data_IF_018278270284
#
_entry.id   IF_018278270284
#
_cell.length_a   1.000
_cell.length_b   1.000
_cell.length_c   1.000
_cell.angle_alpha   90.00
_cell.angle_beta   90.00
_cell.angle_gamma   90.00
#
_symmetry.space_group_name_H-M   'P 1'
#
loop_
_entity.id
_entity.type
_entity.pdbx_description
1 polymer ?
#
# COMPACT_ATOMS: atom_id res chain seq x y z
N UNK A 1 2.93 -0.97 8.86
CA UNK A 1 3.46 -2.68 8.68
C UNK A 1 3.66 -3.62 7.92
N UNK A 2 4.62 -3.81 6.60
CA UNK A 2 4.69 -4.83 6.17
C UNK A 2 4.61 -6.29 6.01
N UNK A 3 4.12 -6.97 6.07
CA UNK A 3 4.24 -8.34 5.92
C UNK A 3 3.86 -9.49 4.63
N UNK A 4 4.72 -10.07 4.88
CA UNK A 4 4.23 -11.21 3.28
C UNK A 4 3.07 -12.10 3.59
N UNK A 5 2.11 -12.51 2.18
CA UNK A 5 1.67 -13.19 2.16
C UNK A 5 2.18 -13.95 0.53
N UNK A 6 1.90 -15.32 1.19
CA UNK A 6 2.28 -16.42 0.10
C UNK A 6 1.21 -16.86 -0.83
N UNK A 7 1.65 -16.86 -2.07
CA UNK A 7 0.28 -17.15 -2.91
C UNK A 7 1.01 -18.65 -3.70
N UNK A 8 0.29 -19.79 -2.95
CA UNK A 8 0.57 -21.10 -4.25
C UNK A 8 -0.20 -21.16 -4.80
N UNK A 9 0.54 -20.87 -6.22
CA UNK A 9 -0.34 -21.63 -7.45
C UNK A 9 0.75 -22.12 -8.20
N UNK A 10 0.61 -23.48 -8.33
CA UNK A 10 1.34 -24.65 -9.05
C UNK A 10 0.62 -24.46 -10.62
N UNK A 11 1.32 -24.04 -11.02
CA UNK A 11 0.84 -24.41 -13.08
C UNK A 11 1.21 -25.39 -13.95
N UNK A 12 0.29 -25.72 -13.50
CA UNK A 12 0.47 -27.52 -14.89
C UNK A 12 0.28 -26.95 -15.85
N UNK A 13 1.64 -27.58 -16.72
CA UNK A 13 1.46 -27.16 -18.25
C UNK A 13 1.14 -28.52 -18.87
N UNK A 14 -0.09 -27.89 -19.59
CA UNK A 14 -0.85 -29.28 -20.40
C UNK A 14 -0.77 -28.56 -22.21
N UNK A 15 0.14 -28.99 -23.02
CA UNK A 15 -0.41 -28.48 -24.42
C UNK A 15 -1.37 -29.58 -25.06
N UNK A 16 -1.74 -28.83 -25.66
CA UNK A 16 -3.03 -29.69 -27.44
C UNK A 16 -3.18 -28.47 -28.13
N UNK A 17 -2.51 -28.69 -28.84
CA UNK A 17 -3.25 -28.64 -30.79
C UNK A 17 -4.28 -27.20 -31.01
N UNK A 18 -3.97 -26.59 -32.06
CA UNK A 18 -4.46 -26.07 -33.16
C UNK A 18 -5.79 -26.68 -34.10
N UNK A 19 -7.00 -26.17 -34.52
CA UNK A 19 -7.50 -26.10 -35.39
C UNK A 19 -9.16 -25.28 -35.19
N UNK A 20 -9.53 -25.13 -36.50
CA UNK A 20 -10.21 -23.82 -36.55
C UNK A 20 -11.42 -23.52 -36.11
N UNK A 21 -12.47 -22.13 -36.19
CA UNK A 21 -13.72 -21.88 -36.06
C UNK A 21 -14.82 -22.65 -37.12
N UNK A 22 -16.03 -23.04 -36.57
CA UNK A 22 -17.21 -22.98 -37.03
C UNK A 22 -18.25 -21.88 -36.44
N UNK A 23 -19.22 -21.17 -37.10
CA UNK A 23 -20.25 -20.61 -37.08
C UNK A 23 -21.30 -20.67 -38.15
N UNK A 24 -22.39 -21.23 -37.96
CA UNK A 24 -23.95 -20.44 -37.45
C UNK A 24 -24.42 -21.52 -36.99
N UNK A 25 -26.05 -21.24 -37.07
CA UNK A 25 -26.60 -20.65 -36.40
C UNK A 25 -28.13 -20.29 -35.25
N UNK A 26 -28.57 -19.33 -35.57
CA UNK A 26 -29.80 -19.68 -34.33
C UNK A 26 -30.91 -20.79 -34.38
N UNK A 27 -31.71 -21.22 -32.72
CA UNK A 27 -32.38 -21.76 -32.49
C UNK A 27 -32.82 -21.77 -31.06
N UNK A 28 -34.31 -21.28 -30.96
CA UNK A 28 -34.59 -21.25 -29.84
C UNK A 28 -34.83 -22.85 -28.98
N UNK A 29 -34.75 -22.54 -27.56
CA UNK A 29 -35.22 -24.07 -26.55
C UNK A 29 -35.39 -22.79 -25.30
N UNK A 30 -36.62 -22.81 -25.40
CA UNK A 30 -38.07 -22.40 -24.08
C UNK A 30 -37.89 -23.79 -23.51
N UNK A 31 -37.35 -24.32 -21.50
CA UNK A 31 -37.77 -24.82 -20.95
C UNK A 31 -37.92 -24.19 -20.01
N UNK A 32 -39.84 -24.11 -19.89
CA UNK A 32 -40.16 -23.84 -18.92
C UNK A 32 -39.64 -24.85 -17.59
N UNK A 33 -39.35 -25.19 -16.26
CA UNK A 33 -38.71 -25.88 -15.56
C UNK A 33 -38.27 -24.83 -14.09
N UNK A 34 -39.25 -25.19 -13.24
CA UNK A 34 -39.08 -24.14 -12.05
C UNK A 34 -38.26 -24.26 -10.76
N UNK A 35 -38.19 -23.42 -9.62
CA UNK A 35 -37.73 -23.53 -8.49
C UNK A 35 -36.42 -23.15 -8.67
N UNK A 36 -36.31 -21.79 -8.27
CA UNK A 36 -35.60 -20.92 -6.74
C UNK A 36 -34.42 -20.58 -7.79
N UNK A 37 -33.40 -20.14 -8.61
CA UNK A 37 -32.20 -19.59 -9.17
C UNK A 37 -32.32 -18.04 -7.51
N UNK A 38 -31.55 -18.59 -6.67
CA UNK A 38 -31.13 -17.39 -5.41
C UNK A 38 -29.89 -17.30 -6.53
N UNK A 39 -29.71 -16.03 -6.98
CA UNK A 39 -28.41 -15.23 -7.59
C UNK A 39 -27.93 -15.03 -6.02
N UNK A 40 -26.67 -16.02 -5.55
CA UNK A 40 -25.96 -16.22 -5.16
C UNK A 40 -25.00 -15.47 -5.82
N UNK A 41 -25.00 -14.02 -5.56
CA UNK A 41 -24.13 -12.97 -5.40
C UNK A 41 -23.12 -13.07 -4.59
N UNK A 42 -21.96 -14.18 -5.00
CA UNK A 42 -21.40 -14.57 -3.60
C UNK A 42 -20.47 -13.42 -4.27
N UNK A 43 -20.32 -12.20 -4.02
CA UNK A 43 -19.01 -11.26 -3.09
C UNK A 43 -17.56 -12.38 -3.01
N UNK A 44 -16.86 -11.84 -4.53
CA UNK A 44 -15.62 -12.66 -4.31
C UNK A 44 -14.96 -11.71 -3.89
N UNK A 45 -15.20 -11.57 -2.17
CA UNK A 45 -14.24 -10.96 -1.39
C UNK A 45 -12.88 -12.10 -1.26
N UNK A 46 -12.34 -12.39 -2.11
CA UNK A 46 -10.89 -12.80 -2.19
C UNK A 46 -10.45 -12.63 -0.89
N UNK A 47 -10.76 -13.63 0.17
CA UNK A 47 -10.01 -13.60 1.57
C UNK A 47 -8.42 -13.90 1.88
N UNK A 48 -7.64 -13.22 1.10
CA UNK A 48 -5.91 -13.37 1.51
C UNK A 48 -5.64 -13.99 2.77
N UNK A 49 -5.36 -15.51 2.90
CA UNK A 49 -4.96 -16.09 3.45
C UNK A 49 -3.47 -15.49 4.22
N UNK A 50 -3.41 -14.83 5.13
CA UNK A 50 -2.19 -14.36 6.21
C UNK A 50 -1.52 -15.58 6.18
N UNK A 51 -0.29 -15.48 5.88
CA UNK A 51 1.14 -16.35 6.15
C UNK A 51 1.10 -16.50 7.92
N UNK A 52 0.80 -17.08 8.33
CA UNK A 52 0.60 -17.52 9.65
C UNK A 52 2.42 -17.23 9.93
N UNK A 53 3.87 -17.38 9.09
CA UNK A 53 4.92 -16.83 9.15
C UNK A 53 5.52 -15.77 9.12
N UNK A 54 4.59 -14.67 8.45
CA UNK A 54 4.40 -13.44 7.66
C UNK A 54 5.23 -12.93 9.67
N UNK A 55 6.44 -12.66 9.03
CA UNK A 55 6.97 -11.48 9.89
C UNK A 55 7.22 -9.83 9.40
N UNK A 56 6.88 -8.91 10.19
CA UNK A 56 6.97 -7.64 9.25
C UNK A 56 8.61 -7.12 9.21
N UNK A 57 8.38 -6.55 7.74
CA UNK A 57 9.87 -6.68 7.20
C UNK A 57 10.14 -4.83 7.22
N UNK A 58 9.91 -4.38 7.65
CA UNK A 58 10.10 -2.96 8.52
C UNK A 58 10.21 -2.65 9.76
N UNK A 59 11.82 -2.30 10.27
CA UNK A 59 12.30 -1.63 11.16
C UNK A 59 11.99 -0.33 11.89
N UNK A 60 11.58 -0.18 12.98
CA UNK A 60 10.83 0.79 13.66
C UNK A 60 9.02 0.79 13.09
N UNK A 61 8.30 -0.58 12.98
CA UNK A 61 7.44 0.26 12.02
C UNK A 61 6.10 1.18 12.76
N UNK A 62 6.48 1.13 14.30
CA UNK A 62 5.87 1.58 14.91
C UNK A 62 6.21 3.49 15.20
N UNK A 63 7.47 3.58 14.67
CA UNK A 63 8.42 4.60 14.74
C UNK A 63 8.70 5.47 16.30
N UNK A 64 8.29 4.18 16.41
CA UNK A 64 9.13 4.00 18.25
C UNK A 64 10.61 2.62 18.42
N UNK A 65 11.69 3.26 19.08
CA UNK A 65 13.04 2.56 19.32
C UNK A 65 12.49 0.74 19.24
N UNK A 66 13.20 0.37 18.88
CA UNK A 66 13.18 -1.17 18.70
C UNK A 66 14.64 -1.95 19.49
N UNK A 67 14.70 -1.91 20.24
CA UNK A 67 15.47 -2.41 21.41
C UNK A 67 16.96 -1.67 21.41
N UNK A 68 18.03 -1.65 20.36
CA UNK A 68 19.31 -0.65 20.50
C UNK A 68 18.70 0.41 19.19
N UNK A 69 17.83 0.15 18.28
CA UNK A 69 17.44 0.52 17.12
C UNK A 69 16.42 2.33 17.31
N UNK A 70 17.06 3.38 16.90
CA UNK A 70 16.03 4.25 17.06
C UNK A 70 15.72 4.17 15.82
N UNK A 71 14.57 4.94 15.52
CA UNK A 71 13.75 5.56 14.30
C UNK A 71 14.86 6.42 13.42
N UNK A 72 14.83 6.99 13.29
CA UNK A 72 16.03 8.36 13.10
C UNK A 72 17.19 7.37 12.16
N UNK A 73 17.95 6.53 12.98
CA UNK A 73 19.15 5.80 12.44
C UNK A 73 18.43 4.41 11.16
N UNK A 74 16.83 4.48 11.37
CA UNK A 74 16.69 3.48 9.97
C UNK A 74 15.67 3.99 9.20
N UNK A 75 14.99 4.92 9.43
CA UNK A 75 14.40 5.74 8.42
C UNK A 75 15.03 7.13 8.02
N UNK A 76 15.38 7.36 6.85
CA UNK A 76 15.43 8.83 6.12
C UNK A 76 14.40 9.69 5.77
N UNK A 77 15.23 10.85 5.76
CA UNK A 77 13.94 12.44 5.79
C UNK A 77 14.45 12.21 4.05
N UNK A 78 13.67 12.25 3.37
CA UNK A 78 13.65 12.71 2.12
C UNK A 78 13.73 14.11 1.53
N UNK A 79 14.82 14.62 1.48
CA UNK A 79 14.68 16.40 1.04
C UNK A 79 13.67 16.36 -0.69
N UNK A 80 13.02 16.94 -0.42
CA UNK A 80 12.16 17.20 -1.89
C UNK A 80 13.25 18.51 -2.30
N UNK A 81 13.02 18.26 -4.15
CA UNK A 81 13.45 19.15 -4.99
C UNK A 81 13.39 20.96 -4.73
N UNK A 82 12.25 20.81 -4.33
CA UNK A 82 12.50 22.50 -3.46
C UNK A 82 12.16 22.58 -2.42
N UNK A 83 13.94 22.80 -1.73
CA UNK A 83 13.94 22.68 -0.56
C UNK A 83 13.24 23.56 0.69
N UNK A 84 12.78 24.66 0.23
CA UNK A 84 11.22 25.71 0.84
C UNK A 84 10.19 25.24 1.13
N UNK A 85 9.82 24.53 0.25
CA UNK A 85 8.97 23.70 0.81
C UNK A 85 9.05 22.20 1.87
N UNK A 86 10.47 21.79 2.08
CA UNK A 86 10.42 20.78 2.91
C UNK A 86 9.88 21.02 4.75
N UNK A 87 9.18 20.12 4.99
CA UNK A 87 9.12 20.02 6.22
C UNK A 87 9.92 18.61 7.13
N UNK A 88 10.60 19.08 7.97
CA UNK A 88 11.28 18.00 8.48
C UNK A 88 10.40 17.24 9.96
N UNK A 89 10.52 15.42 9.72
CA UNK A 89 9.64 14.61 10.46
C UNK A 89 10.23 14.85 11.86
N UNK A 90 9.39 15.12 13.05
CA UNK A 90 9.52 14.70 14.41
C UNK A 90 9.14 13.31 14.88
N UNK A 91 10.65 12.58 15.51
CA UNK A 91 10.35 11.48 15.87
C UNK A 91 9.65 11.38 17.12
N UNK A 92 8.90 11.12 17.67
CA UNK A 92 8.60 11.00 18.95
C UNK A 92 7.76 9.53 19.59
N UNK A 93 7.13 9.42 20.74
CA UNK A 93 7.56 8.05 21.00
C UNK A 93 6.27 7.39 20.74
N UNK A 94 5.09 7.98 20.53
CA UNK A 94 3.89 7.67 19.72
C UNK A 94 3.72 7.38 18.18
N UNK A 95 5.32 7.76 17.50
CA UNK A 95 4.75 8.22 15.92
C UNK A 95 5.76 8.71 15.45
N UNK A 96 5.59 9.59 14.36
CA UNK A 96 6.31 10.53 13.79
C UNK A 96 5.25 11.34 13.48
N UNK A 97 5.75 12.49 13.49
CA UNK A 97 4.20 13.97 13.41
C UNK A 97 5.28 14.54 12.26
N UNK A 98 4.56 15.61 11.38
CA UNK A 98 4.43 16.58 10.34
C UNK A 98 3.66 17.67 10.40
N UNK A 99 4.15 18.39 11.15
CA UNK A 99 3.23 19.09 11.05
C UNK A 99 3.52 21.15 10.17
N UNK A 100 3.20 21.89 9.80
CA UNK A 100 3.03 22.83 9.18
C UNK A 100 2.14 23.69 9.02
N UNK A 101 0.93 24.16 10.35
CA UNK A 101 -0.19 25.04 10.11
C UNK A 101 0.33 26.03 9.19
N UNK A 102 0.89 26.66 9.55
CA UNK A 102 1.24 28.54 8.77
C UNK A 102 1.91 28.11 6.97
N UNK A 103 2.23 26.86 7.04
CA UNK A 103 3.02 26.95 5.22
C UNK A 103 1.90 26.06 4.47
N UNK A 104 1.33 26.84 3.79
CA UNK A 104 0.97 26.03 2.09
C UNK A 104 1.90 25.37 1.07
N UNK A 105 1.63 24.08 0.78
CA UNK A 105 2.35 23.69 -0.14
C UNK A 105 3.40 22.60 0.38
N UNK A 106 3.59 22.69 1.74
CA UNK A 106 4.63 22.36 2.82
C UNK A 106 4.83 20.55 2.36
N UNK A 107 5.89 20.25 2.10
CA UNK A 107 6.09 18.85 1.57
C UNK A 107 7.06 18.19 2.49
N UNK A 108 6.92 17.04 3.26
CA UNK A 108 8.05 16.18 4.20
C UNK A 108 7.61 14.51 3.74
N UNK A 109 9.02 14.34 3.78
CA UNK A 109 8.73 12.32 3.56
C UNK A 109 10.26 12.04 4.31
N UNK A 110 9.94 10.35 4.26
CA UNK A 110 10.44 9.50 5.25
C UNK A 110 10.41 8.32 4.40
N UNK A 111 11.66 7.69 3.80
CA UNK A 111 11.89 6.53 3.11
C UNK A 111 12.84 5.60 4.20
N UNK A 112 12.16 4.06 3.88
CA UNK A 112 12.91 2.58 4.66
C UNK A 112 13.08 1.96 3.52
N UNK A 113 14.16 1.85 3.38
CA UNK A 113 14.96 0.35 2.37
C UNK A 113 14.71 -1.13 3.06
N UNK A 114 14.09 -1.98 2.42
CA UNK A 114 13.88 -3.58 3.02
C UNK A 114 14.95 -4.23 1.78
N UNK A 115 15.34 -5.13 2.69
CA UNK A 115 16.60 -6.01 1.64
C UNK A 115 16.15 -7.67 1.98
N UNK A 116 15.20 -7.76 2.74
CA UNK A 116 14.57 -9.27 2.58
C UNK A 116 13.13 -9.66 1.97
N UNK A 117 13.41 -8.66 0.51
CA UNK A 117 12.26 -8.98 -0.14
C UNK A 117 12.21 -9.85 -0.90
N UNK A 118 10.81 -10.96 -1.11
CA UNK A 118 10.99 -12.00 -2.23
C UNK A 118 10.02 -11.56 -3.14
N UNK A 119 10.65 -11.90 -4.70
CA UNK A 119 10.04 -11.56 -5.77
C UNK A 119 8.74 -12.72 -6.16
N UNK A 120 7.68 -12.54 -6.57
CA UNK A 120 6.62 -12.89 -6.82
C UNK A 120 5.31 -12.96 -5.45
N UNK A 121 6.14 -12.72 -4.55
CA UNK A 121 5.42 -12.31 -2.94
C UNK A 121 4.21 -11.48 -2.94
N UNK A 122 3.61 -11.34 -2.30
CA UNK A 122 2.50 -10.43 -2.18
C UNK A 122 2.77 -9.87 -0.68
N UNK A 123 2.46 -8.53 -0.41
CA UNK A 123 2.81 -8.02 0.61
C UNK A 123 1.72 -6.74 0.94
N UNK A 124 1.15 -6.93 2.15
CA UNK A 124 0.22 -5.79 2.77
C UNK A 124 1.02 -5.01 3.42
N UNK A 125 1.00 -3.78 3.01
CA UNK A 125 1.17 -2.34 3.89
C UNK A 125 0.45 -1.89 3.91
N UNK A 126 0.40 -1.83 5.41
CA UNK A 126 -0.43 -0.85 6.56
C UNK A 126 0.26 0.13 7.44
N UNK A 127 -0.20 1.65 6.95
CA UNK A 127 -0.15 2.78 8.21
C UNK A 127 -1.20 3.20 8.69
N UNK A 128 -1.27 3.51 9.70
CA UNK A 128 -2.22 4.29 10.76
C UNK A 128 -1.64 5.50 11.33
N UNK A 129 -2.80 6.73 11.42
CA UNK A 129 -2.37 7.96 11.84
C UNK A 129 -3.40 8.55 12.12
N UNK A 130 -2.90 9.47 13.09
CA UNK A 130 -4.43 10.76 13.26
C UNK A 130 -3.46 12.24 12.17
N UNK A 131 -4.53 12.24 11.75
CA UNK A 131 -4.28 13.89 11.05
C UNK A 131 -5.48 14.90 11.62
N UNK A 132 -4.35 16.12 11.31
CA UNK A 132 -5.55 17.53 12.78
C UNK A 132 -5.25 18.70 11.36
N UNK A 133 -6.35 19.28 11.55
CA UNK A 133 -6.59 20.93 10.70
C UNK A 133 -6.68 20.27 9.00
N UNK A 134 -7.65 19.56 9.00
CA UNK A 134 -7.27 18.72 7.12
C UNK A 134 -8.91 19.10 6.82
N UNK A 135 -8.72 19.92 6.05
CA UNK A 135 -9.87 20.37 4.90
C UNK A 135 -10.45 18.85 4.28
N UNK A 136 -11.79 18.70 4.24
CA UNK A 136 -12.08 17.50 3.53
C UNK A 136 -11.10 16.75 2.59
N UNK A 137 -10.38 17.41 1.84
CA UNK A 137 -9.43 16.17 0.82
C UNK A 137 -7.97 16.00 1.67
N UNK A 138 -8.48 14.95 2.78
CA UNK A 138 -7.37 13.99 3.82
C UNK A 138 -6.77 13.10 2.91
N UNK A 139 -7.26 12.84 1.86
CA UNK A 139 -6.86 11.72 0.48
C UNK A 139 -5.53 12.10 -0.10
N UNK A 140 -5.42 13.52 -0.50
CA UNK A 140 -4.37 14.46 -1.40
C UNK A 140 -3.42 14.50 -0.30
N UNK A 141 -3.11 14.37 1.17
CA UNK A 141 -2.30 14.91 1.45
C UNK A 141 -1.10 13.74 2.21
N UNK A 142 -2.42 12.79 2.27
CA UNK A 142 -0.95 11.38 3.34
C UNK A 142 -0.90 10.31 1.82
N UNK A 143 0.46 10.24 1.34
CA UNK A 143 0.88 8.93 0.49
C UNK A 143 1.65 7.98 0.91
N UNK A 144 1.50 6.75 0.99
CA UNK A 144 2.20 5.85 1.02
C UNK A 144 2.91 5.21 -0.77
N UNK A 145 4.46 4.87 -0.89
CA UNK A 145 4.78 4.32 -2.00
C UNK A 145 5.83 3.79 -1.93
N UNK A 146 5.03 2.06 -2.78
CA UNK A 146 6.34 1.48 -2.65
C UNK A 146 7.10 0.90 -3.51
N UNK A 147 8.28 1.20 -3.93
CA UNK A 147 9.26 0.99 -5.33
C UNK A 147 10.29 -0.59 -5.11
N UNK A 148 9.90 -1.46 -6.03
CA UNK A 148 10.58 -2.58 -5.64
C UNK A 148 11.75 -2.26 -6.54
N UNK A 149 13.04 -2.87 -6.20
CA UNK A 149 13.90 -2.85 -6.77
C UNK A 149 14.68 -4.35 -7.05
N UNK A 150 15.93 -4.40 -8.28
CA UNK A 150 16.37 -4.97 -8.23
C UNK A 150 18.15 -4.78 -7.99
N UNK A 151 18.42 -5.41 -7.53
CA UNK A 151 19.94 -5.07 -7.35
C UNK A 151 20.30 -3.43 -7.02
N UNK A 152 19.47 -2.92 -6.10
CA UNK A 152 19.48 -1.29 -5.92
C UNK A 152 19.01 -0.31 -6.88
N UNK A 153 18.50 -0.82 -7.94
CA UNK A 153 17.89 -0.17 -9.00
C UNK A 153 16.64 -0.26 -8.98
N UNK A 154 15.75 0.62 -9.18
CA UNK A 154 14.11 0.75 -9.34
C UNK A 154 13.98 -0.50 -10.54
N UNK A 155 12.41 -1.27 -10.33
CA UNK A 155 11.77 -2.01 -11.38
C UNK A 155 10.64 -1.00 -11.67
N UNK A 156 10.46 -1.15 -13.30
CA UNK A 156 9.29 -0.71 -13.57
C UNK A 156 8.01 -1.06 -13.53
N UNK A 157 7.24 -0.41 -13.13
CA UNK A 157 6.98 0.78 -13.13
C UNK A 157 7.36 0.82 -11.73
N UNK A 158 8.32 2.22 -11.94
CA UNK A 158 9.08 2.50 -10.51
C UNK A 158 8.31 3.43 -9.34
N UNK A 159 7.92 2.59 -8.43
CA UNK A 159 6.54 3.05 -7.78
C UNK A 159 5.24 2.87 -7.71
N UNK A 160 4.57 1.80 -6.82
CA UNK A 160 2.87 1.85 -6.75
C UNK A 160 2.43 2.74 -5.44
N UNK A 161 1.88 3.55 -6.07
CA UNK A 161 0.96 4.32 -4.41
C UNK A 161 0.00 3.25 -3.98
N UNK A 162 -0.49 3.68 -2.75
CA UNK A 162 -1.06 2.83 -1.88
C UNK A 162 -2.08 3.54 -2.36
N UNK A 163 -3.95 2.75 -2.30
CA UNK A 163 -4.90 3.18 -3.09
C UNK A 163 -6.20 3.16 -1.64
N UNK A 164 -5.88 2.47 -1.12
CA UNK A 164 -7.06 2.62 0.15
C UNK A 164 -6.58 3.58 1.48
N UNK A 165 -7.36 4.57 1.54
CA UNK A 165 -7.73 5.49 2.68
C UNK A 165 -8.55 5.19 3.75
N UNK A 166 -8.93 4.58 4.17
CA UNK A 166 -10.45 4.90 5.32
C UNK A 166 -9.73 5.94 6.29
N UNK A 167 -10.63 6.65 6.57
CA UNK A 167 -11.04 7.98 7.02
C UNK A 167 -12.01 7.47 7.96
N UNK A 168 -11.40 7.67 9.14
CA UNK A 168 -12.59 7.91 10.45
C UNK A 168 -12.37 8.92 11.19
N UNK A 169 -13.52 9.65 11.03
CA UNK A 169 -13.52 11.00 11.99
C UNK A 169 -13.69 10.59 13.50
N UNK A 170 -13.09 10.67 14.29
CA UNK A 170 -12.72 10.55 15.24
C UNK A 170 -13.23 11.80 16.59
N UNK A 171 -13.02 13.09 15.51
CA UNK A 171 -13.31 14.94 16.48
C UNK A 171 -13.37 15.85 15.11
N UNK A 172 -14.38 16.68 15.51
CA UNK A 172 -14.69 17.53 14.63
C UNK A 172 -12.91 18.12 14.09
N UNK A 173 -12.07 17.83 14.76
CA UNK A 173 -11.09 18.56 14.64
C UNK A 173 -9.62 17.93 14.29
N UNK A 174 -10.11 16.43 14.39
CA UNK A 174 -8.93 15.39 14.17
C UNK A 174 -9.78 14.15 13.45
N UNK A 175 -9.12 13.74 12.61
CA UNK A 175 -9.55 12.31 11.66
C UNK A 175 -8.40 11.19 11.88
N UNK A 176 -8.61 10.03 12.47
CA UNK A 176 -7.91 8.90 12.50
C UNK A 176 -7.69 8.39 10.81
N UNK A 177 -6.97 7.98 10.50
CA UNK A 177 -6.59 6.90 9.32
C UNK A 177 -5.80 6.09 9.39
N UNK A 178 -6.82 4.60 8.50
CA UNK A 178 -5.83 3.98 8.13
C UNK A 178 -5.01 3.42 6.46
N UNK A 179 -4.37 3.65 6.22
CA UNK A 179 -3.59 3.39 4.70
C UNK A 179 -3.43 1.61 4.69
N UNK A 180 -3.95 1.20 3.93
CA UNK A 180 -3.79 -0.56 3.68
C UNK A 180 -3.80 -0.58 1.96
N UNK A 181 -3.27 -1.34 1.56
CA UNK A 181 -3.15 -1.94 0.23
C UNK A 181 -1.62 -3.35 0.32
N UNK A 182 -2.07 -3.90 -0.80
CA UNK A 182 -1.35 -5.27 -1.25
C UNK A 182 -0.56 -5.25 -2.11
N UNK A 183 0.55 -5.35 -2.21
CA UNK A 183 1.78 -5.06 -3.40
C UNK A 183 2.02 -6.30 -3.73
N UNK A 184 1.63 -6.82 -5.07
CA UNK A 184 2.58 -8.06 -5.69
C UNK A 184 4.04 -7.73 -5.89
N UNK A 185 5.36 -8.12 -5.75
CA UNK A 185 6.68 -8.11 -5.89
C UNK A 185 7.18 -8.46 -7.08
N UNK A 186 6.96 -8.10 -8.19
CA UNK A 186 7.84 -8.54 -9.70
C UNK A 186 8.40 -9.73 -8.95
N UNK A 187 8.90 -10.85 -10.03
CA UNK A 187 9.52 -12.20 -9.85
C UNK A 187 11.17 -11.73 -9.65
N UNK A 188 11.28 -10.74 -10.23
CA UNK A 188 12.71 -10.15 -9.92
C UNK A 188 12.82 -9.41 -9.12
N UNK A 189 11.80 -8.82 -8.40
CA UNK A 189 12.50 -8.09 -7.11
C UNK A 189 13.15 -9.02 -6.16
N UNK A 190 14.19 -7.74 -5.49
CA UNK A 190 15.15 -8.29 -4.29
C UNK A 190 14.75 -7.55 -3.71
N UNK A 191 14.07 -6.26 -3.38
CA UNK A 191 14.38 -5.52 -2.47
C UNK A 191 13.00 -3.75 -2.42
N UNK A 192 12.52 -3.74 -1.47
CA UNK A 192 12.10 -2.36 -1.71
C UNK A 192 12.27 -1.30 -0.92
N UNK A 193 12.10 -0.22 -1.56
CA UNK A 193 11.91 1.06 -0.69
C UNK A 193 10.55 1.41 -0.75
N UNK A 194 9.90 2.07 0.84
CA UNK A 194 8.66 2.25 1.30
C UNK A 194 9.13 3.75 1.48
N UNK A 195 8.39 4.76 0.95
CA UNK A 195 8.47 5.90 1.28
C UNK A 195 6.90 6.58 1.55
N UNK A 196 6.52 6.87 2.93
CA UNK A 196 6.19 7.65 3.54
C UNK A 196 5.92 9.45 3.13
N UNK A 197 4.57 10.17 2.27
CA UNK A 197 5.05 11.41 1.74
C UNK A 197 3.73 12.38 2.64
N UNK A 198 3.30 13.57 2.72
CA UNK A 198 2.37 14.00 3.34
C UNK A 198 3.18 15.51 2.27
N UNK A 199 2.14 16.22 1.90
CA UNK A 199 1.68 17.34 1.06
C UNK A 199 0.93 17.94 1.38
N UNK A 200 0.99 19.12 2.31
CA UNK A 200 0.30 20.36 3.04
C UNK A 200 -0.42 21.11 1.90
N UNK A 201 -1.45 20.72 0.85
CA UNK A 201 -1.26 22.05 0.19
C UNK A 201 -2.16 23.58 0.52
N UNK A 202 -2.86 23.31 1.99
CA UNK A 202 -3.08 24.52 2.56
C UNK A 202 -2.70 25.15 4.22
N UNK A 203 -1.64 23.71 3.99
CA UNK A 203 -0.65 23.52 5.84
C UNK A 203 -1.35 22.66 6.84
N UNK A 204 -1.20 22.20 7.51
CA UNK A 204 -1.69 20.85 8.70
C UNK A 204 -0.85 20.19 9.35
N UNK A 205 -1.38 19.19 9.74
CA UNK A 205 -0.07 18.14 10.60
C UNK A 205 -0.97 17.12 10.36
N UNK A 206 -0.07 15.71 10.83
CA UNK A 206 -0.19 14.50 10.50
C UNK A 206 0.61 14.15 11.87
#
# INVERSE_FOLDING_TARGET
MVRGIGCGRAWGTRRRRKTPLAVPPSAWILLLGGIGLGIVSAGNRATFAEDPAATNLLRCPAFSPQGALRPDQVWSALQPTFPAAAIQPSFEEKGVVWASPDRPFAVGAISQRIEQLQGGRSYLLELRGTAWNLSEAVQATVLARVTFLRQGRPLHPAGVLARECQVSAADADAAAFTLRDVFAAPEDADAAEISLEVKWLRGGRV
#
